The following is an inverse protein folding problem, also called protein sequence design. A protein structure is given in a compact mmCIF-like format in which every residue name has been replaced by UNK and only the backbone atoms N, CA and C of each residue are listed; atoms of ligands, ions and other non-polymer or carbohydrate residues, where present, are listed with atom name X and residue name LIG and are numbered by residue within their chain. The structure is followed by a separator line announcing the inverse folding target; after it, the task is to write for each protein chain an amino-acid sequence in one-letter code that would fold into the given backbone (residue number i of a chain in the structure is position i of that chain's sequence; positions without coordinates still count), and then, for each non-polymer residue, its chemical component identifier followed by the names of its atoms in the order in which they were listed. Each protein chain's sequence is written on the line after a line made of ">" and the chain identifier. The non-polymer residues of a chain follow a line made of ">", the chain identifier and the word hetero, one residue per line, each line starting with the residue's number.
data_IF_020214688108
#
_entry.id   IF_020214688108
#
_cell.length_a   1.000
_cell.length_b   1.000
_cell.length_c   1.000
_cell.angle_alpha   90.00
_cell.angle_beta   90.00
_cell.angle_gamma   90.00
#
_symmetry.space_group_name_H-M   'P 1'
#
loop_
_entity.id
_entity.type
_entity.pdbx_description
1 polymer ?
#
# COMPACT_ATOMS: atom_id res chain seq x y z
N UNK A 1 -8.73 0.01 -6.50
CA UNK A 1 -9.55 0.89 -6.54
C UNK A 1 -10.35 0.81 -7.83
N UNK A 2 -10.45 -0.25 -9.04
CA UNK A 2 -11.48 -0.47 -10.03
C UNK A 2 -12.88 -0.92 -9.43
N UNK A 3 -12.18 -2.16 -8.49
CA UNK A 3 -13.39 -3.01 -7.34
C UNK A 3 -14.17 -2.13 -6.75
N UNK A 4 -13.83 -0.92 -5.94
CA UNK A 4 -14.36 0.17 -5.64
C UNK A 4 -15.48 0.53 -6.02
N UNK A 5 -14.97 1.26 -7.52
CA UNK A 5 -15.92 1.73 -8.11
C UNK A 5 -16.90 1.06 -9.21
N UNK A 6 -16.30 -0.30 -9.16
CA UNK A 6 -17.71 -1.04 -9.96
C UNK A 6 -18.67 -1.45 -8.80
N UNK A 7 -18.13 -1.46 -7.49
CA UNK A 7 -18.87 -1.94 -6.45
C UNK A 7 -20.14 -0.79 -5.98
N UNK A 8 -19.52 0.55 -6.31
CA UNK A 8 -20.22 2.04 -6.28
C UNK A 8 -21.37 2.07 -7.71
N UNK A 9 -20.78 1.97 -8.54
CA UNK A 9 -21.52 2.55 -9.44
C UNK A 9 -23.21 1.24 -9.61
N UNK A 10 -22.63 -0.40 -9.36
CA UNK A 10 -23.10 -1.40 -9.61
C UNK A 10 -24.43 -1.25 -8.78
N UNK A 11 -23.96 -0.60 -7.40
CA UNK A 11 -24.86 -0.19 -5.91
C UNK A 11 -26.04 0.94 -6.11
N UNK A 12 -25.32 2.19 -6.58
CA UNK A 12 -26.37 3.05 -7.17
C UNK A 12 -26.94 2.62 -8.43
N UNK A 13 -26.62 2.20 -9.34
CA UNK A 13 -27.21 1.79 -10.79
C UNK A 13 -28.66 0.63 -10.21
N UNK A 14 -28.15 -0.20 -9.30
CA UNK A 14 -29.14 -1.17 -9.16
C UNK A 14 -30.15 -0.79 -8.23
N UNK A 15 -29.78 0.12 -7.65
CA UNK A 15 -31.23 1.34 -5.95
C UNK A 15 -31.85 2.23 -7.30
N UNK A 16 -30.92 3.25 -7.78
CA UNK A 16 -31.98 3.74 -9.08
C UNK A 16 -33.08 2.76 -10.05
N UNK A 17 -32.79 1.97 -11.00
CA UNK A 17 -33.67 1.06 -11.06
C UNK A 17 -34.06 0.49 -10.22
N UNK A 18 -34.06 -0.08 -9.28
CA UNK A 18 -35.15 -0.93 -8.29
C UNK A 18 -35.68 0.21 -7.28
N UNK A 19 -35.27 1.30 -6.96
CA UNK A 19 -36.45 1.70 -6.21
C UNK A 19 -37.34 2.94 -7.39
N UNK A 20 -36.75 3.31 -8.74
CA UNK A 20 -37.18 3.95 -9.92
C UNK A 20 -38.57 2.99 -10.18
N UNK A 21 -38.74 1.85 -10.40
CA UNK A 21 -39.31 0.64 -10.67
C UNK A 21 -40.52 0.16 -9.87
N UNK A 22 -40.20 0.31 -8.43
CA UNK A 22 -40.78 0.05 -7.33
C UNK A 22 -42.12 1.33 -7.35
N UNK A 23 -41.44 2.46 -7.01
CA UNK A 23 -41.76 3.63 -7.59
C UNK A 23 -42.90 3.63 -8.51
N UNK A 24 -42.75 3.41 -10.20
CA UNK A 24 -43.78 3.64 -11.07
C UNK A 24 -44.68 2.78 -10.95
N UNK A 25 -44.41 1.37 -10.37
CA UNK A 25 -45.15 0.19 -9.96
C UNK A 25 -46.14 0.91 -9.10
N UNK A 26 -45.83 1.37 -7.92
CA UNK A 26 -46.89 2.11 -7.12
C UNK A 26 -47.26 3.25 -7.60
N UNK A 27 -46.80 3.21 -8.62
CA UNK A 27 -47.79 4.91 -8.73
C UNK A 27 -48.92 4.42 -9.94
N UNK A 28 -48.67 3.57 -10.51
CA UNK A 28 -49.77 2.94 -11.77
C UNK A 28 -50.65 2.14 -10.66
N UNK A 29 -49.97 1.55 -10.17
CA UNK A 29 -50.98 0.74 -9.30
C UNK A 29 -52.21 1.67 -8.27
N UNK A 30 -51.77 2.63 -8.23
CA UNK A 30 -52.84 3.86 -6.94
C UNK A 30 -52.99 5.15 -8.39
N UNK A 31 -52.90 5.23 -9.49
CA UNK A 31 -53.29 5.98 -10.54
C UNK A 31 -54.15 5.31 -11.11
N UNK A 32 -55.45 5.64 -11.50
CA UNK A 32 -56.44 5.21 -12.81
C UNK A 32 -55.91 6.07 -13.74
N UNK A 33 -56.01 5.56 -14.90
CA UNK A 33 -55.64 6.55 -15.58
C UNK A 33 -56.67 7.48 -16.57
N UNK A 34 -57.76 6.70 -16.26
CA UNK A 34 -59.02 7.43 -16.10
C UNK A 34 -59.45 8.81 -16.02
N UNK A 35 -59.41 9.94 -16.37
CA UNK A 35 -59.61 11.01 -15.59
C UNK A 35 -61.18 11.10 -14.71
N UNK A 36 -61.11 11.10 -13.40
CA UNK A 36 -62.10 11.23 -12.60
C UNK A 36 -63.52 11.70 -12.79
N UNK A 37 -63.09 12.83 -14.06
CA UNK A 37 -64.27 13.90 -14.66
C UNK A 37 -65.31 12.73 -15.92
N UNK A 38 -64.58 12.25 -16.66
CA UNK A 38 -65.24 11.26 -17.80
C UNK A 38 -66.32 11.00 -17.60
N UNK A 39 -66.39 9.96 -16.86
CA UNK A 39 -67.96 9.14 -16.60
C UNK A 39 -68.64 10.00 -15.38
N UNK A 40 -69.09 11.20 -14.66
CA UNK A 40 -70.31 12.16 -14.50
C UNK A 40 -70.09 12.88 -15.58
N UNK A 41 -69.31 13.33 -16.33
CA UNK A 41 -69.50 14.70 -17.77
C UNK A 41 -70.26 13.67 -19.01
N UNK A 42 -69.92 12.30 -18.87
CA UNK A 42 -70.93 11.26 -20.08
C UNK A 42 -72.20 11.35 -19.32
N UNK A 43 -72.26 11.18 -18.21
CA UNK A 43 -73.48 11.19 -17.16
C UNK A 43 -74.33 12.04 -17.41
N UNK A 44 -73.80 13.19 -17.16
CA UNK A 44 -74.01 14.90 -17.30
C UNK A 44 -74.69 15.04 -18.93
N UNK A 45 -73.91 14.75 -19.82
CA UNK A 45 -74.12 14.82 -21.59
C UNK A 45 -75.15 14.20 -21.92
N UNK A 46 -75.48 12.38 -21.44
CA UNK A 46 -76.71 12.04 -21.49
C UNK A 46 -78.02 12.54 -21.30
N UNK A 47 -77.90 13.06 -19.62
CA UNK A 47 -78.67 14.24 -19.41
C UNK A 47 -79.69 15.56 -19.80
N UNK A 48 -78.68 15.89 -20.42
CA UNK A 48 -78.49 17.05 -21.07
C UNK A 48 -79.14 17.08 -22.20
N UNK A 49 -79.05 15.89 -23.13
CA UNK A 49 -79.57 15.73 -24.40
C UNK A 49 -81.12 14.96 -24.26
N UNK A 50 -81.77 14.50 -22.96
CA UNK A 50 -82.92 14.32 -22.99
C UNK A 50 -83.92 15.08 -22.45
N UNK A 51 -82.60 16.70 -22.44
CA UNK A 51 -83.62 18.37 -21.78
C UNK A 51 -84.14 18.48 -23.60
N UNK A 52 -85.12 18.94 -23.60
CA UNK A 52 -85.62 20.10 -24.75
C UNK A 52 -84.51 21.65 -24.98
N UNK A 53 -83.71 21.52 -26.33
CA UNK A 53 -82.67 22.24 -26.68
C UNK A 53 -82.88 23.87 -25.86
N UNK A 54 -84.23 24.44 -25.75
CA UNK A 54 -84.04 25.72 -24.96
C UNK A 54 -84.33 25.96 -23.96
N UNK A 55 -84.20 24.70 -22.98
CA UNK A 55 -84.02 24.63 -21.68
C UNK A 55 -82.80 24.27 -21.10
N UNK A 56 -81.67 23.78 -21.91
CA UNK A 56 -80.46 23.18 -21.89
C UNK A 56 -79.57 24.39 -21.17
N UNK A 57 -80.10 25.44 -22.27
CA UNK A 57 -78.98 26.74 -21.56
C UNK A 57 -79.06 26.99 -19.88
N UNK A 58 -80.34 27.38 -19.76
CA UNK A 58 -81.09 27.71 -18.09
C UNK A 58 -80.56 26.35 -17.26
N UNK A 59 -80.87 25.15 -17.55
CA UNK A 59 -80.13 24.77 -16.99
C UNK A 59 -78.57 24.25 -16.56
N UNK A 60 -77.70 24.53 -17.26
CA UNK A 60 -75.86 24.81 -17.20
C UNK A 60 -76.01 26.22 -16.15
N UNK A 61 -76.48 27.30 -16.65
CA UNK A 61 -76.49 28.50 -15.64
C UNK A 61 -76.68 28.21 -14.37
N UNK A 62 -77.60 27.68 -14.28
CA UNK A 62 -78.18 27.10 -12.43
C UNK A 62 -76.67 26.23 -12.16
N UNK A 63 -76.45 25.82 -12.43
CA UNK A 63 -75.31 24.39 -12.05
C UNK A 63 -74.07 25.11 -12.33
N UNK A 64 -73.63 25.98 -12.95
CA UNK A 64 -72.43 27.01 -13.04
C UNK A 64 -72.38 27.56 -12.03
N UNK A 65 -73.14 28.32 -11.43
CA UNK A 65 -73.47 28.96 -10.38
C UNK A 65 -73.20 28.62 -8.93
N UNK A 66 -74.13 27.41 -9.20
CA UNK A 66 -73.89 26.93 -7.71
C UNK A 66 -72.59 25.91 -7.71
N UNK A 67 -71.92 25.30 -8.25
CA UNK A 67 -70.89 24.19 -8.13
C UNK A 67 -69.95 24.75 -8.64
N UNK A 68 -69.57 26.04 -9.64
CA UNK A 68 -68.22 26.96 -9.37
C UNK A 68 -67.29 25.38 -10.58
N UNK A 69 -68.28 25.12 -11.35
CA UNK A 69 -68.04 23.67 -12.67
C UNK A 69 -68.09 24.73 -13.29
N UNK A 70 -66.65 25.45 -14.47
CA UNK A 70 -66.88 25.96 -15.90
C UNK A 70 -67.51 25.14 -16.48
N UNK A 71 -68.88 25.07 -16.97
CA UNK A 71 -69.55 24.36 -18.15
C UNK A 71 -70.05 25.29 -19.19
N UNK A 72 -69.82 25.35 -20.33
CA UNK A 72 -70.60 25.79 -21.46
C UNK A 72 -70.69 25.08 -22.45
N UNK A 73 -72.18 25.02 -23.27
CA UNK A 73 -72.34 25.16 -24.27
C UNK A 73 -72.15 25.25 -25.42
N UNK A 74 -71.31 24.77 -26.76
CA UNK A 74 -70.75 25.30 -27.75
C UNK A 74 -71.57 24.80 -28.73
N UNK A 75 -71.47 25.52 -29.79
CA UNK A 75 -71.88 25.27 -31.37
C UNK A 75 -70.52 24.38 -32.05
N UNK A 76 -71.00 23.53 -32.62
CA UNK A 76 -69.59 22.18 -33.07
C UNK A 76 -68.53 23.47 -33.94
N UNK A 77 -69.19 24.16 -34.74
CA UNK A 77 -68.38 25.75 -35.48
C UNK A 77 -67.72 26.64 -34.61
N UNK A 78 -67.64 26.44 -33.23
CA UNK A 78 -66.94 27.55 -32.40
C UNK A 78 -65.63 26.53 -31.55
N UNK A 79 -65.21 25.33 -32.22
CA UNK A 79 -64.63 24.51 -31.71
C UNK A 79 -63.60 24.22 -32.67
N UNK A 80 -62.28 24.45 -32.36
CA UNK A 80 -60.93 24.05 -33.16
C UNK A 80 -60.32 23.09 -32.47
N UNK A 81 -60.92 21.81 -32.26
CA UNK A 81 -59.94 20.09 -32.30
C UNK A 81 -58.93 20.17 -32.63
N UNK A 82 -58.01 19.18 -32.57
CA UNK A 82 -56.90 18.71 -33.35
C UNK A 82 -57.41 17.82 -34.33
N UNK A 83 -55.97 18.17 -35.69
CA UNK A 83 -57.21 17.20 -36.48
C UNK A 83 -57.32 15.96 -36.53
N UNK A 84 -57.03 14.88 -35.73
CA UNK A 84 -56.69 13.55 -35.35
C UNK A 84 -58.09 13.45 -34.52
N UNK A 85 -58.56 14.60 -33.76
CA UNK A 85 -59.83 14.59 -32.43
C UNK A 85 -60.99 14.60 -33.61
N UNK A 86 -62.36 13.19 -33.01
CA UNK A 86 -63.24 13.47 -33.54
C UNK A 86 -64.71 13.09 -32.42
N UNK A 87 -65.50 14.08 -32.39
CA UNK A 87 -66.38 14.40 -31.54
C UNK A 87 -67.14 13.17 -31.42
N UNK A 88 -67.51 12.39 -30.28
CA UNK A 88 -68.51 11.08 -30.82
C UNK A 88 -69.62 11.08 -29.68
N UNK A 89 -70.77 10.70 -29.62
CA UNK A 89 -71.56 10.60 -28.79
C UNK A 89 -70.91 9.80 -27.37
N UNK A 90 -70.70 10.33 -26.23
CA UNK A 90 -70.39 9.25 -25.01
C UNK A 90 -68.96 9.70 -24.64
N UNK A 91 -68.06 10.15 -25.64
CA UNK A 91 -66.97 9.80 -25.84
C UNK A 91 -66.23 11.06 -25.27
N UNK A 92 -65.34 11.37 -24.31
CA UNK A 92 -64.81 12.75 -24.09
C UNK A 92 -63.59 12.95 -24.60
N UNK A 93 -63.76 14.27 -25.10
CA UNK A 93 -62.31 14.64 -26.14
C UNK A 93 -61.84 15.55 -25.26
N UNK A 94 -60.00 15.50 -24.80
CA UNK A 94 -59.47 16.23 -23.77
C UNK A 94 -58.69 17.16 -24.34
N UNK A 95 -58.67 18.55 -24.40
CA UNK A 95 -57.48 19.42 -24.82
C UNK A 95 -56.73 20.19 -24.47
N UNK A 96 -55.63 20.41 -24.90
CA UNK A 96 -54.84 21.67 -23.58
C UNK A 96 -54.83 22.98 -24.64
N UNK A 97 -55.18 23.59 -23.97
CA UNK A 97 -54.46 25.22 -24.21
C UNK A 97 -52.83 25.68 -24.63
N UNK A 98 -52.66 26.02 -25.47
CA UNK A 98 -50.98 26.47 -25.30
C UNK A 98 -50.48 26.95 -24.39
N UNK A 99 -51.41 27.55 -23.13
CA UNK A 99 -51.31 28.09 -21.78
C UNK A 99 -51.29 27.05 -20.76
N UNK A 100 -51.27 25.77 -21.12
CA UNK A 100 -51.88 24.64 -20.23
C UNK A 100 -52.52 24.32 -19.65
N UNK A 101 -53.63 24.72 -19.87
CA UNK A 101 -55.06 24.94 -19.46
C UNK A 101 -56.00 23.70 -20.12
N UNK A 102 -56.71 22.58 -19.59
CA UNK A 102 -57.64 21.59 -20.26
C UNK A 102 -58.71 21.73 -19.94
N UNK A 103 -59.20 21.41 -21.34
CA UNK A 103 -60.53 21.62 -21.69
C UNK A 103 -60.95 20.11 -22.07
N UNK A 104 -62.15 19.75 -21.38
CA UNK A 104 -63.17 18.51 -21.82
C UNK A 104 -64.23 18.78 -22.66
N UNK A 105 -64.04 18.37 -23.97
CA UNK A 105 -65.47 17.96 -24.77
C UNK A 105 -66.29 17.17 -25.02
N UNK A 106 -67.49 17.24 -24.88
CA UNK A 106 -68.28 15.85 -25.05
C UNK A 106 -69.73 16.46 -26.09
N UNK A 107 -69.81 15.65 -27.24
CA UNK A 107 -71.04 16.04 -27.95
C UNK A 107 -72.80 15.17 -27.18
N UNK A 108 -73.19 16.47 -27.16
CA UNK A 108 -74.59 16.81 -26.81
C UNK A 108 -75.56 16.96 -28.05
N UNK A 109 -76.34 16.05 -28.41
CA UNK A 109 -77.23 16.32 -29.39
C UNK A 109 -76.28 17.31 -30.71
N UNK A 110 -76.74 18.22 -30.78
CA UNK A 110 -76.12 18.90 -31.97
C UNK A 110 -75.36 20.00 -31.42
N UNK A 111 -75.51 20.07 -30.08
CA UNK A 111 -74.11 20.73 -29.52
C UNK A 111 -73.02 20.09 -28.78
N UNK A 112 -72.11 20.92 -28.12
CA UNK A 112 -70.92 20.26 -27.87
C UNK A 112 -70.56 21.23 -26.36
N UNK A 113 -70.90 20.30 -25.11
CA UNK A 113 -70.57 20.60 -23.77
C UNK A 113 -69.11 20.94 -23.81
N UNK A 114 -68.61 21.90 -23.20
CA UNK A 114 -67.33 22.48 -22.82
C UNK A 114 -67.26 22.07 -21.11
N UNK A 115 -66.33 21.16 -20.89
CA UNK A 115 -65.73 21.73 -19.41
C UNK A 115 -64.28 22.23 -19.16
N UNK A 116 -64.10 23.24 -18.27
CA UNK A 116 -62.89 23.83 -18.21
C UNK A 116 -63.08 25.36 -17.94
N UNK A 117 -61.32 25.71 -17.51
CA UNK A 117 -60.55 25.24 -17.59
C UNK A 117 -60.53 24.58 -16.34
N UNK A 118 -59.98 22.38 -16.23
CA UNK A 118 -59.50 21.99 -15.49
C UNK A 118 -58.25 22.26 -14.98
N UNK A 119 -57.89 22.17 -13.68
CA UNK A 119 -56.72 21.84 -12.67
C UNK A 119 -55.92 20.42 -12.98
N UNK A 120 -54.84 20.63 -13.38
CA UNK A 120 -54.08 19.32 -13.91
C UNK A 120 -53.86 18.03 -13.47
N UNK A 121 -53.63 18.56 -12.33
CA UNK A 121 -53.02 17.29 -11.25
C UNK A 121 -53.93 17.17 -9.73
N UNK A 122 -54.92 16.65 -9.29
CA UNK A 122 -55.18 16.66 -8.19
C UNK A 122 -54.48 15.61 -7.31
N UNK A 123 -53.08 15.02 -7.87
CA UNK A 123 -52.06 14.34 -7.27
C UNK A 123 -50.74 14.86 -7.20
N UNK A 124 -50.47 15.86 -7.43
CA UNK A 124 -49.49 17.23 -7.78
C UNK A 124 -48.78 16.78 -6.20
N UNK A 125 -49.40 17.05 -5.08
CA UNK A 125 -49.12 16.64 -3.87
C UNK A 125 -48.48 15.00 -3.42
N UNK A 126 -49.00 13.76 -4.18
CA UNK A 126 -48.95 12.78 -3.98
C UNK A 126 -47.46 12.31 -5.05
N UNK A 127 -47.28 12.64 -6.00
CA UNK A 127 -46.07 12.80 -6.70
C UNK A 127 -44.94 13.26 -6.30
N UNK A 128 -44.99 14.88 -5.77
CA UNK A 128 -44.09 15.50 -4.75
C UNK A 128 -43.86 14.32 -3.67
N UNK A 129 -44.26 13.74 -2.89
CA UNK A 129 -44.27 13.25 -2.13
C UNK A 129 -43.44 11.77 -1.95
N UNK A 130 -43.70 11.00 -3.66
CA UNK A 130 -43.01 10.03 -4.52
C UNK A 130 -41.57 10.20 -4.50
N UNK A 131 -41.72 11.65 -4.89
CA UNK A 131 -40.38 12.16 -5.35
C UNK A 131 -39.83 12.38 -4.06
N UNK A 132 -39.92 12.99 -2.90
CA UNK A 132 -39.29 13.11 -1.77
C UNK A 132 -38.57 12.14 -1.26
N UNK A 133 -40.08 10.69 -1.32
CA UNK A 133 -39.29 9.34 -0.75
C UNK A 133 -37.88 8.54 -1.58
N UNK A 134 -38.20 8.76 -2.78
CA UNK A 134 -37.24 8.47 -3.88
C UNK A 134 -35.76 9.38 -3.67
N UNK A 135 -35.72 10.38 -3.19
CA UNK A 135 -34.36 10.97 -3.08
C UNK A 135 -34.07 10.48 -1.61
N UNK A 136 -34.48 10.65 -0.68
CA UNK A 136 -34.15 10.20 0.53
C UNK A 136 -33.78 8.64 0.39
N UNK A 137 -34.71 7.73 -0.48
CA UNK A 137 -34.05 6.09 -0.44
C UNK A 137 -32.88 6.06 -1.15
N UNK A 138 -32.40 7.15 -1.70
CA UNK A 138 -31.37 7.12 -2.67
C UNK A 138 -30.16 7.86 -1.67
N UNK A 139 -30.71 8.66 -1.21
CA UNK A 139 -29.43 9.68 0.06
C UNK A 139 -29.07 8.43 1.18
N UNK A 140 -30.03 7.56 1.16
CA UNK A 140 -29.70 6.27 2.62
C UNK A 140 -29.24 5.51 1.58
N UNK A 141 -28.96 5.12 1.05
CA UNK A 141 -27.78 4.40 -0.03
C UNK A 141 -26.56 4.64 0.25
N UNK A 142 -26.82 5.60 -0.36
CA UNK A 142 -25.45 6.54 -0.26
C UNK A 142 -24.69 6.60 0.99
N UNK A 143 -25.45 6.97 1.94
CA UNK A 143 -24.75 7.34 2.99
C UNK A 143 -23.99 5.89 3.90
N UNK A 144 -25.19 4.51 3.67
CA UNK A 144 -24.66 3.23 3.87
C UNK A 144 -23.44 3.02 3.54
N UNK A 145 -23.06 3.17 2.39
CA UNK A 145 -21.81 2.48 1.51
C UNK A 145 -20.65 4.03 1.33
N UNK A 146 -21.12 5.18 1.80
CA UNK A 146 -20.16 6.28 1.73
C UNK A 146 -19.30 6.45 2.98
N UNK A 147 -20.35 6.26 4.03
CA UNK A 147 -19.85 6.19 5.41
C UNK A 147 -19.14 5.54 6.08
N UNK A 148 -19.02 3.71 5.78
CA UNK A 148 -17.70 3.13 6.01
C UNK A 148 -16.48 3.37 5.57
N UNK A 149 -16.78 3.90 4.21
CA UNK A 149 -15.67 4.40 3.32
C UNK A 149 -14.75 5.60 4.30
N UNK A 150 -15.65 6.26 4.21
CA UNK A 150 -15.17 7.68 4.67
C UNK A 150 -14.49 8.02 6.22
N UNK A 151 -15.05 6.80 7.14
CA UNK A 151 -14.41 6.56 8.25
C UNK A 151 -13.18 5.56 8.02
N UNK A 152 -12.79 4.31 7.26
CA UNK A 152 -11.56 4.00 7.35
C UNK A 152 -10.42 4.77 6.06
N UNK A 153 -11.14 5.78 5.56
CA UNK A 153 -10.18 6.91 4.87
C UNK A 153 -9.48 7.65 5.99
N UNK A 154 -10.40 7.98 6.72
CA UNK A 154 -10.05 9.03 7.71
C UNK A 154 -8.75 8.32 8.66
N UNK A 155 -8.84 6.61 9.61
CA UNK A 155 -8.78 5.81 9.86
C UNK A 155 -6.89 6.14 9.59
N UNK A 156 -6.77 5.66 7.80
CA UNK A 156 -5.45 5.43 7.31
C UNK A 156 -4.73 7.08 7.25
N UNK A 157 -5.27 8.08 7.21
CA UNK A 157 -5.04 9.20 6.87
C UNK A 157 -4.38 10.09 8.37
N UNK A 158 -4.89 9.65 9.91
CA UNK A 158 -4.48 9.52 10.85
C UNK A 158 -3.60 8.89 11.10
N UNK A 159 -3.86 7.34 10.95
CA UNK A 159 -2.36 6.50 10.63
C UNK A 159 -0.62 6.70 10.38
N UNK A 160 -1.02 7.78 8.63
CA UNK A 160 0.23 8.29 7.63
C UNK A 160 0.58 9.30 8.65
N UNK A 161 -0.53 9.90 9.28
CA UNK A 161 -0.14 11.67 10.03
C UNK A 161 0.84 11.02 11.55
N UNK A 162 0.34 10.02 11.42
CA UNK A 162 1.12 9.48 13.17
C UNK A 162 2.46 9.13 12.99
N UNK A 163 2.71 8.20 11.58
CA UNK A 163 3.76 7.71 11.48
C UNK A 163 4.63 8.76 11.03
N UNK A 164 4.33 9.65 10.39
CA UNK A 164 5.00 10.99 9.78
C UNK A 164 5.70 11.78 11.24
N UNK A 165 4.36 11.69 12.19
CA UNK A 165 5.11 12.60 13.68
C UNK A 165 6.23 11.21 14.16
N UNK A 166 6.87 10.24 13.45
CA UNK A 166 7.58 9.90 14.14
C UNK A 166 7.51 8.82 15.36
N UNK A 167 5.93 8.36 15.18
CA UNK A 167 5.43 6.93 15.53
C UNK A 167 5.37 5.74 15.11
N UNK A 168 6.89 5.17 15.06
CA UNK A 168 6.63 4.36 14.02
C UNK A 168 6.36 2.86 14.26
N UNK A 169 5.49 2.80 15.44
CA UNK A 169 5.19 1.34 15.62
C UNK A 169 3.76 1.73 15.60
N UNK A 170 3.00 2.75 14.77
CA UNK A 170 1.56 3.00 14.03
C UNK A 170 1.77 1.79 12.85
N UNK A 171 0.36 1.23 13.26
CA UNK A 171 -0.41 -0.14 12.59
C UNK A 171 -1.99 0.15 12.26
N UNK A 172 -2.27 -0.25 11.19
CA UNK A 172 -3.77 0.29 10.30
C UNK A 172 -4.57 -1.00 10.94
N UNK A 173 -5.29 -1.62 11.25
CA UNK A 173 -6.30 -2.56 11.39
C UNK A 173 -7.89 -2.12 11.14
N UNK A 174 -7.87 -2.93 9.94
CA UNK A 174 -9.10 -2.50 9.16
C UNK A 174 -9.74 -3.61 9.07
N UNK A 175 -11.16 -4.43 9.16
CA UNK A 175 -12.31 -5.07 9.15
C UNK A 175 -11.56 -5.73 7.70
N UNK A 176 -12.24 -7.17 7.55
CA UNK A 176 -11.64 -7.87 6.55
C UNK A 176 -12.51 -7.29 5.11
N UNK A 177 -13.68 -6.49 5.47
CA UNK A 177 -14.63 -6.40 4.53
C UNK A 177 -14.70 -4.70 4.12
N UNK A 178 -13.45 -3.67 4.56
CA UNK A 178 -12.99 -3.06 4.34
C UNK A 178 -12.58 -2.93 2.71
N UNK A 179 -12.90 -1.73 2.28
CA UNK A 179 -12.71 -1.79 0.79
C UNK A 179 -11.40 -1.39 0.60
N UNK A 180 -10.63 -0.45 1.40
CA UNK A 180 -9.48 -0.26 1.51
C UNK A 180 -8.32 -1.08 2.37
N UNK A 181 -8.56 -1.84 2.58
CA UNK A 181 -8.14 -3.13 3.31
C UNK A 181 -6.58 -3.33 2.55
N UNK A 182 -6.42 -3.16 1.22
CA UNK A 182 -5.28 -3.72 0.52
C UNK A 182 -4.39 -2.43 0.94
N UNK A 183 -4.77 -0.82 0.91
CA UNK A 183 -4.14 -0.16 0.90
C UNK A 183 -3.40 -0.08 2.51
N UNK A 184 -3.99 -0.25 3.43
CA UNK A 184 -3.67 -0.54 4.96
C UNK A 184 -2.65 -1.70 5.03
N UNK A 185 -2.81 -2.82 4.51
CA UNK A 185 -2.24 -3.69 4.28
C UNK A 185 -0.47 -2.85 3.81
N UNK A 186 -0.69 -2.34 2.38
CA UNK A 186 1.17 -1.72 2.27
C UNK A 186 1.58 -0.85 2.99
N UNK A 187 0.61 -0.27 2.71
CA UNK A 187 0.93 0.68 4.81
C UNK A 187 1.75 0.20 5.61
N UNK A 188 0.90 -1.01 6.28
CA UNK A 188 2.09 -1.45 7.42
C UNK A 188 2.87 -2.24 6.57
N UNK A 189 2.85 -3.02 5.53
CA UNK A 189 4.42 -3.29 4.54
C UNK A 189 5.27 -2.28 4.82
N UNK A 190 4.82 -1.33 4.44
CA UNK A 190 6.29 0.11 4.45
C UNK A 190 6.91 0.75 5.46
N UNK A 191 5.33 0.46 6.74
CA UNK A 191 5.65 1.00 8.06
C UNK A 191 6.70 -0.09 8.54
N UNK A 192 6.55 -1.42 8.77
CA UNK A 192 7.49 -2.14 9.28
C UNK A 192 8.66 -2.44 8.42
N UNK A 193 8.80 -2.02 7.20
CA UNK A 193 10.43 -1.55 6.34
C UNK A 193 11.19 -0.51 6.99
N UNK A 194 10.44 0.69 7.28
CA UNK A 194 10.55 2.10 7.75
C UNK A 194 11.18 1.80 8.91
N UNK A 195 10.42 1.25 9.84
CA UNK A 195 10.60 1.01 11.35
C UNK A 195 11.77 0.14 11.62
N UNK A 196 11.98 -1.25 10.80
CA UNK A 196 12.96 -1.69 10.93
C UNK A 196 14.54 -1.44 10.63
N UNK A 197 14.19 -0.09 9.66
CA UNK A 197 15.68 0.87 9.05
C UNK A 197 15.88 1.58 10.09
N UNK A 198 14.63 2.16 10.81
CA UNK A 198 15.28 2.88 11.79
C UNK A 198 15.83 2.71 13.28
N UNK A 199 15.39 1.41 13.47
CA UNK A 199 15.76 0.64 14.63
C UNK A 199 17.20 -0.11 14.33
N UNK A 200 17.28 -0.53 13.10
CA UNK A 200 18.91 -0.96 12.69
C UNK A 200 19.77 0.66 12.64
N UNK A 201 19.32 1.88 12.27
CA UNK A 201 20.88 3.09 12.14
C UNK A 201 20.38 2.99 13.49
N UNK A 202 19.62 3.59 14.77
CA UNK A 202 19.72 3.42 16.03
C UNK A 202 20.91 2.50 16.68
N UNK A 203 20.57 1.09 16.54
CA UNK A 203 21.72 0.51 16.98
C UNK A 203 23.29 0.39 16.46
N UNK A 204 22.86 0.72 14.57
CA UNK A 204 24.17 1.24 14.43
C UNK A 204 24.91 2.21 15.10
N UNK A 205 24.33 3.18 15.28
CA UNK A 205 24.69 4.28 15.60
C UNK A 205 25.02 4.63 17.27
N UNK A 206 24.47 3.93 18.09
CA UNK A 206 25.08 3.55 19.39
C UNK A 206 26.25 2.49 19.41
N UNK A 207 26.41 1.30 18.82
CA UNK A 207 27.25 0.57 18.39
C UNK A 207 28.24 1.52 18.37
N UNK A 208 28.58 2.07 16.93
CA UNK A 208 29.73 3.12 16.68
C UNK A 208 30.01 3.62 17.79
N UNK A 209 29.48 4.39 18.39
CA UNK A 209 29.44 5.39 19.18
C UNK A 209 30.23 4.83 20.91
N UNK A 210 29.92 3.58 20.65
CA UNK A 210 30.66 2.33 21.73
C UNK A 210 31.96 2.18 21.71
N UNK A 211 32.13 1.85 20.36
CA UNK A 211 33.69 1.18 19.62
C UNK A 211 34.54 2.46 19.69
N UNK A 212 34.11 3.60 19.35
CA UNK A 212 35.07 4.65 18.88
C UNK A 212 35.55 5.23 20.69
N UNK A 213 34.54 5.34 21.35
CA UNK A 213 34.63 5.65 22.93
C UNK A 213 35.63 4.83 23.47
N UNK A 214 35.83 3.80 23.72
CA UNK A 214 36.93 2.86 24.01
C UNK A 214 38.20 3.41 23.69
N UNK A 215 38.97 3.28 22.58
CA UNK A 215 39.93 3.28 22.04
C UNK A 215 40.71 4.91 22.72
N UNK A 216 39.11 5.78 22.34
CA UNK A 216 39.36 7.44 22.54
C UNK A 216 39.92 7.08 24.01
N UNK A 217 39.00 7.02 24.87
CA UNK A 217 39.24 6.67 26.64
C UNK A 217 40.59 6.37 26.91
N UNK A 218 41.15 5.24 26.12
CA UNK A 218 42.63 5.03 26.17
C UNK A 218 43.30 5.71 25.45
N UNK A 219 43.56 6.00 24.59
CA UNK A 219 44.42 7.26 23.98
C UNK A 219 44.60 8.99 24.91
N UNK A 220 43.07 9.19 25.70
CA UNK A 220 43.08 10.69 26.22
C UNK A 220 43.82 10.05 27.85
N UNK A 221 43.81 8.99 28.22
CA UNK A 221 44.46 8.67 29.55
C UNK A 221 45.72 7.79 29.41
N UNK A 222 46.57 7.36 27.99
CA UNK A 222 47.73 7.62 27.81
C UNK A 222 48.31 9.16 27.45
N UNK A 223 47.18 9.77 27.14
CA UNK A 223 48.16 11.10 26.72
C UNK A 223 48.32 12.25 28.26
N UNK A 224 47.17 11.76 29.22
CA UNK A 224 47.67 12.36 30.46
C UNK A 224 49.09 11.85 31.17
N UNK A 225 49.07 10.52 30.74
CA UNK A 225 50.33 9.77 31.04
C UNK A 225 51.63 10.34 30.62
N UNK A 226 51.54 11.09 29.33
CA UNK A 226 52.57 11.48 28.50
C UNK A 226 53.75 11.55 29.27
N UNK A 227 53.51 12.87 30.21
CA UNK A 227 54.61 13.76 30.83
C UNK A 227 55.46 12.75 31.85
N UNK A 228 54.60 11.79 32.31
CA UNK A 228 55.43 10.97 33.27
C UNK A 228 56.57 9.79 32.24
N UNK A 229 56.37 8.95 31.19
CA UNK A 229 57.06 8.00 30.36
C UNK A 229 58.21 9.06 29.54
N UNK A 230 57.78 10.06 29.47
CA UNK A 230 58.75 11.07 28.33
C UNK A 230 59.70 12.00 28.93
N UNK A 231 59.59 11.88 29.88
CA UNK A 231 61.00 12.36 30.79
C UNK A 231 62.54 12.12 30.47
N UNK A 232 63.67 13.05 30.56
CA UNK A 232 65.00 12.50 30.21
C UNK A 232 65.46 11.39 30.58
N UNK A 233 65.30 11.13 32.06
CA UNK A 233 65.50 9.70 32.67
C UNK A 233 64.32 8.65 32.04
N UNK A 234 63.91 8.28 31.81
CA UNK A 234 62.86 7.00 31.58
C UNK A 234 63.49 6.23 30.59
N UNK A 235 62.96 5.35 31.38
CA UNK A 235 63.15 3.74 30.29
C UNK A 235 63.00 4.00 28.89
N UNK A 236 64.19 3.48 28.36
CA UNK A 236 63.98 3.86 26.68
C UNK A 236 62.54 2.83 26.41
N UNK A 237 62.91 1.67 26.78
CA UNK A 237 62.19 0.87 26.42
C UNK A 237 60.52 0.45 26.51
N UNK A 238 60.52 1.36 27.79
CA UNK A 238 58.80 1.28 28.51
C UNK A 238 58.24 2.91 27.50
N UNK A 239 59.24 3.72 27.50
CA UNK A 239 58.44 4.61 26.20
C UNK A 239 58.18 4.19 25.47
N UNK A 240 59.30 3.13 24.49
CA UNK A 240 58.68 2.47 23.45
C UNK A 240 57.39 1.60 23.52
N UNK A 241 57.48 1.17 24.54
CA UNK A 241 55.90 0.05 24.47
C UNK A 241 54.92 1.46 24.57
N UNK A 242 55.31 2.28 25.54
CA UNK A 242 54.07 2.93 25.50
C UNK A 242 53.39 3.96 23.77
N UNK A 243 54.34 4.25 23.25
CA UNK A 243 54.20 5.07 22.45
C UNK A 243 53.27 4.40 21.41
N UNK A 244 53.85 2.93 21.24
CA UNK A 244 53.50 1.54 20.46
C UNK A 244 52.39 1.24 21.04
N UNK A 245 51.74 0.94 22.40
CA UNK A 245 50.62 1.28 22.36
C UNK A 245 49.56 2.10 22.04
N UNK A 246 49.60 3.13 21.94
CA UNK A 246 48.88 4.74 21.77
C UNK A 246 48.97 4.22 20.07
N UNK A 247 49.80 3.89 18.98
CA UNK A 247 49.54 3.72 17.96
C UNK A 247 48.97 2.74 17.42
N UNK A 248 48.81 1.27 18.49
CA UNK A 248 47.99 0.50 18.57
C UNK A 248 46.47 0.97 18.14
N UNK A 249 46.21 1.26 19.43
CA UNK A 249 45.13 2.06 19.47
C UNK A 249 44.39 2.84 18.36
N UNK A 250 45.49 4.10 17.90
CA UNK A 250 45.17 4.71 16.57
C UNK A 250 45.05 3.80 15.39
N UNK A 251 45.70 2.79 14.92
CA UNK A 251 45.79 1.88 14.31
C UNK A 251 43.85 0.98 14.03
N UNK A 252 43.61 1.05 15.60
CA UNK A 252 42.04 0.77 16.17
C UNK A 252 41.35 1.04 15.45
N UNK A 253 41.38 2.46 15.51
CA UNK A 253 40.23 3.51 15.29
C UNK A 253 40.25 3.28 13.80
N UNK A 254 41.46 3.88 12.64
CA UNK A 254 41.29 3.47 11.68
C UNK A 254 40.58 2.75 10.66
N UNK A 255 41.01 1.05 11.27
CA UNK A 255 40.29 -0.12 11.03
C UNK A 255 38.54 0.36 11.09
N UNK A 256 38.35 0.43 12.39
CA UNK A 256 36.73 0.73 12.73
C UNK A 256 36.51 1.72 11.55
N UNK A 257 36.79 2.87 11.08
CA UNK A 257 36.53 3.99 10.13
C UNK A 257 36.31 3.40 8.85
N UNK A 258 37.63 2.40 8.64
CA UNK A 258 37.51 1.87 7.32
C UNK A 258 36.13 1.00 7.16
N UNK A 259 35.90 -0.11 7.87
CA UNK A 259 35.02 -0.69 8.52
C UNK A 259 33.54 0.22 7.86
N UNK A 260 33.30 0.65 8.60
CA UNK A 260 32.13 1.38 8.47
C UNK A 260 31.66 2.44 7.54
N UNK A 261 33.00 2.73 7.08
CA UNK A 261 33.24 3.18 5.67
C UNK A 261 32.72 2.69 4.32
N UNK A 262 33.08 1.43 4.26
CA UNK A 262 32.75 0.02 3.74
C UNK A 262 30.89 -0.19 3.83
N UNK A 263 30.93 -0.38 5.04
CA UNK A 263 29.77 -0.80 5.57
C UNK A 263 28.49 -0.16 4.61
N UNK A 264 28.83 0.98 5.11
CA UNK A 264 27.67 2.73 4.61
C UNK A 264 28.00 2.48 3.03
N UNK A 265 28.97 2.17 2.21
CA UNK A 265 28.67 2.48 1.31
C UNK A 265 28.21 1.08 0.30
N UNK A 266 28.05 0.27 0.92
CA UNK A 266 27.60 -0.94 0.39
C UNK A 266 25.77 -0.89 0.47
N UNK A 267 25.60 -0.01 1.30
CA UNK A 267 23.75 0.40 1.55
C UNK A 267 24.01 1.15 0.34
N UNK A 268 24.72 2.11 -0.46
CA UNK A 268 23.84 2.97 -1.53
C UNK A 268 23.41 2.15 -2.90
N UNK A 269 22.65 2.22 -3.38
CA UNK A 269 22.33 1.22 -4.49
C UNK A 269 22.85 1.59 -5.38
N UNK A 270 23.98 1.90 -5.61
CA UNK A 270 24.66 2.62 -7.03
C UNK A 270 24.86 1.56 -7.53
N UNK A 271 24.53 1.71 -9.02
CA UNK A 271 25.09 0.35 -10.09
C UNK A 271 26.40 -0.41 -9.66
N UNK A 272 26.11 -1.34 -10.21
CA UNK A 272 27.81 -2.22 -9.83
C UNK A 272 28.07 -2.22 -10.97
N UNK A 273 29.73 -1.79 -11.04
CA UNK A 273 30.37 -1.99 -12.21
C UNK A 273 30.77 -3.87 -12.37
N UNK A 274 30.63 -4.51 -13.35
CA UNK A 274 30.78 -5.81 -13.54
C UNK A 274 31.59 -5.98 -14.52
N UNK A 275 32.38 -6.27 -13.70
CA UNK A 275 34.48 -6.97 -14.09
C UNK A 275 33.99 -8.27 -14.56
N UNK A 276 34.79 -8.46 -15.32
CA UNK A 276 35.28 -10.52 -15.31
C UNK A 276 36.33 -10.35 -14.83
N UNK A 277 36.38 -11.38 -13.67
CA UNK A 277 37.50 -11.90 -13.07
C UNK A 277 37.94 -13.36 -12.73
N UNK A 278 38.94 -14.06 -12.53
CA UNK A 278 38.97 -15.07 -12.09
C UNK A 278 38.99 -15.49 -10.60
N UNK A 279 37.79 -16.38 -9.46
CA UNK A 279 37.83 -16.34 -8.59
C UNK A 279 39.07 -17.24 -7.91
N UNK A 280 39.81 -18.57 -8.60
CA UNK A 280 40.68 -19.39 -7.97
C UNK A 280 41.74 -18.82 -8.01
N UNK A 281 42.27 -17.23 -9.04
CA UNK A 281 43.45 -16.48 -9.12
C UNK A 281 43.44 -15.39 -7.75
N UNK A 282 42.08 -14.64 -7.22
CA UNK A 282 41.97 -13.88 -6.41
C UNK A 282 42.08 -15.08 -5.55
N UNK A 283 41.57 -16.07 -4.78
CA UNK A 283 41.76 -17.12 -3.23
C UNK A 283 43.14 -17.18 -3.49
N UNK A 284 43.99 -17.67 -4.64
CA UNK A 284 45.57 -18.01 -4.58
C UNK A 284 46.05 -16.63 -3.92
N UNK A 285 45.88 -15.84 -4.34
CA UNK A 285 46.31 -14.09 -4.28
C UNK A 285 45.97 -14.03 -3.11
N UNK A 286 44.83 -14.09 -2.06
CA UNK A 286 44.60 -13.97 -0.92
C UNK A 286 45.18 -14.56 0.09
N UNK A 287 45.07 -15.82 -0.21
CA UNK A 287 45.89 -16.96 0.61
C UNK A 287 47.50 -16.52 0.55
N UNK A 288 48.13 -16.29 -0.33
CA UNK A 288 49.51 -15.67 -0.52
C UNK A 288 49.62 -14.78 0.60
N UNK A 289 48.99 -13.57 0.32
CA UNK A 289 49.07 -12.73 1.37
C UNK A 289 48.59 -12.76 2.79
N UNK A 290 47.98 -13.60 3.54
CA UNK A 290 47.96 -13.63 4.85
C UNK A 290 48.39 -14.87 4.94
N UNK A 291 49.02 -15.72 4.50
CA UNK A 291 50.45 -16.92 4.69
C UNK A 291 51.67 -16.74 5.36
N UNK A 292 51.56 -15.05 4.76
CA UNK A 292 52.77 -14.30 5.01
C UNK A 292 52.55 -14.13 6.57
N UNK A 293 51.50 -13.50 6.61
CA UNK A 293 50.90 -12.92 8.04
C UNK A 293 50.66 -13.87 9.21
N UNK A 294 51.00 -15.18 9.37
CA UNK A 294 49.90 -16.56 10.18
C UNK A 294 50.66 -17.70 9.64
N UNK A 295 51.10 -18.09 11.19
CA UNK A 295 51.55 -19.62 11.17
C UNK A 295 50.64 -20.76 11.04
N UNK A 296 49.02 -20.12 10.54
CA UNK A 296 47.81 -21.27 10.52
C UNK A 296 47.64 -21.79 9.46
N UNK A 297 47.87 -22.88 8.99
CA UNK A 297 48.12 -23.46 7.42
C UNK A 297 46.35 -23.36 6.70
N UNK A 298 46.54 -22.55 5.52
CA UNK A 298 45.35 -22.50 4.67
C UNK A 298 45.81 -23.27 3.38
N UNK A 299 44.54 -24.45 3.42
CA UNK A 299 44.63 -24.99 2.34
C UNK A 299 43.52 -25.02 1.40
N UNK A 300 43.54 -24.98 0.19
CA UNK A 300 42.32 -25.01 -0.92
C UNK A 300 41.98 -26.00 -1.53
N UNK A 301 40.60 -26.45 -1.55
CA UNK A 301 40.58 -28.09 -1.97
C UNK A 301 39.85 -27.62 -3.42
N UNK A 302 40.07 -28.18 -4.18
CA UNK A 302 39.08 -27.76 -5.40
C UNK A 302 39.92 -28.53 -6.79
N UNK A 303 38.65 -29.10 -7.72
CA UNK A 303 38.99 -29.46 -8.69
C UNK A 303 38.95 -28.67 -9.97
N UNK A 304 38.86 -26.93 -9.63
CA UNK A 304 38.63 -26.30 -10.58
C UNK A 304 39.51 -25.36 -10.75
N UNK A 305 40.31 -25.43 -12.00
CA UNK A 305 41.58 -24.13 -12.10
C UNK A 305 41.06 -23.39 -12.36
N UNK A 306 40.44 -23.20 -13.31
CA UNK A 306 39.94 -21.56 -13.72
C UNK A 306 38.13 -21.32 -13.08
N UNK A 307 37.78 -20.42 -12.59
CA UNK A 307 35.69 -20.27 -12.25
C UNK A 307 35.97 -18.46 -12.66
N UNK A 308 35.85 -18.39 -14.02
CA UNK A 308 35.41 -16.95 -14.87
C UNK A 308 33.81 -16.36 -13.75
N UNK A 309 33.73 -15.52 -13.10
CA UNK A 309 32.30 -14.72 -12.45
C UNK A 309 32.76 -13.41 -13.03
N UNK A 310 31.53 -13.08 -13.03
CA UNK A 310 30.78 -11.54 -12.97
C UNK A 310 30.76 -11.01 -11.88
N UNK A 311 31.37 -9.61 -11.46
CA UNK A 311 30.67 -9.13 -10.58
C UNK A 311 32.09 -7.87 -9.73
N UNK A 312 32.48 -7.42 -8.68
CA UNK A 312 32.93 -6.20 -8.12
C UNK A 312 34.50 -7.22 -7.40
N UNK A 313 35.51 -7.36 -8.02
CA UNK A 313 36.40 -8.32 -7.65
C UNK A 313 36.68 -7.89 -6.10
N UNK A 314 37.29 -6.22 -6.27
CA UNK A 314 37.76 -6.07 -5.08
C UNK A 314 36.70 -5.96 -3.77
N UNK A 315 35.25 -6.07 -3.94
CA UNK A 315 34.59 -6.44 -3.21
C UNK A 315 34.15 -7.95 -2.05
N UNK A 316 34.14 -8.69 -3.49
CA UNK A 316 34.39 -10.50 -3.83
C UNK A 316 35.96 -10.56 -2.54
N UNK A 317 36.92 -10.38 -3.11
CA UNK A 317 38.47 -10.13 -2.33
C UNK A 317 38.79 -9.96 -0.49
N UNK A 318 37.39 -8.36 -0.51
CA UNK A 318 37.04 -8.05 0.79
C UNK A 318 36.39 -9.24 1.27
N UNK A 319 35.42 -9.98 1.00
CA UNK A 319 34.51 -10.88 1.66
C UNK A 319 35.62 -11.86 2.09
N UNK A 320 36.11 -12.41 0.91
CA UNK A 320 37.10 -13.46 1.20
C UNK A 320 38.45 -12.95 2.39
N UNK A 321 39.17 -11.43 2.32
CA UNK A 321 39.61 -11.34 3.57
C UNK A 321 39.04 -11.54 4.82
N UNK A 322 38.04 -10.68 4.87
CA UNK A 322 37.52 -10.98 6.15
C UNK A 322 36.80 -12.16 6.75
N UNK A 323 36.43 -13.11 6.00
CA UNK A 323 36.29 -14.77 5.88
C UNK A 323 37.90 -15.08 6.44
N UNK A 324 38.65 -15.47 5.82
CA UNK A 324 40.03 -15.85 6.51
C UNK A 324 40.86 -15.38 7.29
N UNK A 325 40.42 -13.89 7.37
CA UNK A 325 41.14 -13.23 8.98
C UNK A 325 40.31 -13.56 10.17
N UNK A 326 38.72 -13.92 9.93
CA UNK A 326 38.03 -14.61 10.88
C UNK A 326 38.75 -15.70 11.23
N UNK A 327 38.58 -16.68 10.12
CA UNK A 327 39.07 -17.99 10.36
C UNK A 327 40.45 -18.31 11.21
N UNK A 328 41.45 -17.24 10.83
CA UNK A 328 42.80 -17.14 11.95
C UNK A 328 42.66 -16.78 12.87
N UNK A 329 41.70 -16.28 12.74
CA UNK A 329 41.32 -15.26 14.62
C UNK A 329 40.35 -16.69 15.67
N UNK A 330 40.60 -17.94 14.83
CA UNK A 330 39.33 -18.66 15.65
C UNK A 330 40.06 -20.11 15.75
N UNK A 331 41.00 -20.28 14.41
CA UNK A 331 41.57 -21.56 14.11
C UNK A 331 42.32 -21.66 15.21
N UNK A 332 42.19 -23.51 15.45
CA UNK A 332 43.39 -23.95 16.45
C UNK A 332 44.53 -24.62 15.65
N UNK A 333 44.33 -25.54 14.76
CA UNK A 333 45.78 -25.91 13.80
C UNK A 333 45.22 -25.82 12.05
N UNK A 334 44.06 -25.85 11.46
CA UNK A 334 43.93 -25.79 10.05
C UNK A 334 43.05 -24.79 9.47
N UNK A 335 43.10 -24.00 8.57
CA UNK A 335 41.80 -23.58 8.02
C UNK A 335 41.26 -23.94 6.64
N UNK A 336 40.33 -24.59 6.04
CA UNK A 336 39.76 -25.14 4.63
C UNK A 336 39.32 -24.24 3.98
N UNK A 337 39.86 -23.82 2.46
CA UNK A 337 39.03 -23.53 1.61
C UNK A 337 38.33 -24.29 0.75
N UNK A 338 36.67 -24.61 -0.11
CA UNK A 338 36.90 -25.34 -0.35
C UNK A 338 35.82 -24.80 -1.38
N UNK A 339 35.96 -24.91 -2.89
CA UNK A 339 35.28 -24.29 -3.97
C UNK A 339 34.86 -25.50 -4.87
N UNK A 340 32.99 -25.22 -4.98
CA UNK A 340 32.62 -26.04 -6.12
C UNK A 340 31.50 -25.00 -6.75
N UNK A 341 31.37 -25.92 -7.63
CA UNK A 341 30.19 -24.95 -8.99
C UNK A 341 29.00 -26.35 -9.23
N UNK A 342 28.29 -25.97 -9.56
CA UNK A 342 27.01 -26.76 -9.93
C UNK A 342 26.38 -25.85 -11.34
N UNK A 343 25.53 -26.36 -12.05
CA UNK A 343 25.16 -25.85 -12.90
C UNK A 343 24.52 -24.23 -13.00
N UNK A 344 24.19 -24.10 -11.94
CA UNK A 344 23.42 -22.68 -11.55
C UNK A 344 24.14 -22.23 -10.69
N UNK A 345 24.75 -22.67 -10.25
CA UNK A 345 25.75 -21.86 -8.82
C UNK A 345 27.58 -21.97 -8.53
N UNK A 346 27.83 -21.11 -7.84
CA UNK A 346 29.12 -21.42 -7.10
C UNK A 346 28.87 -21.02 -5.96
N UNK A 347 29.82 -21.87 -5.12
CA UNK A 347 29.58 -21.89 -3.54
C UNK A 347 31.17 -22.03 -3.09
N UNK A 348 31.32 -20.90 -2.18
CA UNK A 348 33.07 -20.83 -1.58
C UNK A 348 32.56 -20.80 -0.19
N UNK A 349 33.15 -21.90 0.10
CA UNK A 349 33.04 -22.38 1.95
C UNK A 349 34.29 -22.47 2.41
N UNK A 350 34.23 -21.82 3.47
CA UNK A 350 35.82 -21.62 4.46
C UNK A 350 35.54 -22.02 5.99
N UNK A 351 36.60 -23.01 6.32
CA UNK A 351 35.95 -23.01 7.42
C UNK A 351 37.45 -23.70 8.41
N UNK A 352 37.38 -23.68 9.87
CA UNK A 352 38.17 -23.48 10.84
C UNK A 352 37.58 -24.76 11.50
N UNK A 353 38.84 -25.17 12.09
CA UNK A 353 38.89 -25.81 13.77
C UNK A 353 38.58 -25.71 14.76
N UNK A 354 38.38 -24.36 15.10
CA UNK A 354 38.12 -23.65 16.40
C UNK A 354 36.85 -23.75 17.18
N UNK A 355 36.69 -23.32 18.08
CA UNK A 355 35.58 -23.40 19.11
C UNK A 355 33.85 -22.77 18.51
N UNK A 356 33.47 -23.78 18.31
CA UNK A 356 31.71 -24.20 17.74
C UNK A 356 30.93 -22.65 18.62
N UNK A 357 30.23 -22.36 17.49
CA UNK A 357 29.61 -21.09 17.76
C UNK A 357 28.38 -21.43 17.89
N UNK A 358 28.12 -20.84 19.60
CA UNK A 358 26.65 -21.30 19.95
C UNK A 358 25.75 -21.82 19.22
N UNK A 359 24.29 -22.08 19.57
CA UNK A 359 23.33 -22.33 18.68
C UNK A 359 22.39 -21.01 18.47
N UNK A 360 22.58 -20.34 19.78
CA UNK A 360 21.47 -19.04 20.02
C UNK A 360 22.09 -17.71 19.39
N UNK A 361 23.27 -17.94 18.91
CA UNK A 361 24.29 -16.91 18.30
C UNK A 361 24.28 -16.81 16.57
N UNK A 362 23.97 -18.30 15.78
CA UNK A 362 24.06 -18.37 14.74
C UNK A 362 23.32 -17.71 13.68
N UNK A 363 22.12 -17.53 14.49
CA UNK A 363 21.12 -16.44 13.43
C UNK A 363 21.74 -14.56 13.74
N UNK A 364 22.03 -14.45 14.59
CA UNK A 364 23.01 -13.18 14.82
C UNK A 364 24.17 -12.94 14.31
N UNK A 365 24.96 -13.89 13.92
CA UNK A 365 26.29 -13.33 13.58
C UNK A 365 26.88 -12.35 12.83
N UNK A 366 25.64 -12.29 11.94
CA UNK A 366 25.52 -11.71 10.61
C UNK A 366 25.27 -9.98 10.99
N UNK A 367 24.67 -9.96 12.22
CA UNK A 367 24.29 -8.53 12.51
C UNK A 367 25.48 -7.26 12.77
N UNK A 368 25.08 -6.42 12.60
CA UNK A 368 26.60 -5.76 12.27
C UNK A 368 26.79 -4.87 14.14
N UNK A 369 28.13 -5.24 14.40
CA UNK A 369 28.54 -4.94 15.89
C UNK A 369 28.17 -6.23 16.73
N UNK A 370 27.65 -7.49 16.18
CA UNK A 370 27.44 -8.50 16.99
C UNK A 370 28.68 -9.41 17.00
N UNK A 371 28.71 -9.74 18.57
CA UNK A 371 29.68 -10.31 19.21
C UNK A 371 29.31 -11.71 20.22
N UNK A 372 29.86 -12.66 19.98
CA UNK A 372 29.25 -13.92 21.12
C UNK A 372 29.75 -13.63 22.52
N UNK A 373 29.45 -13.82 23.41
CA UNK A 373 29.53 -13.51 24.88
C UNK A 373 30.79 -14.67 25.26
N UNK A 374 30.68 -15.63 24.70
CA UNK A 374 31.65 -16.11 24.94
C UNK A 374 33.36 -15.78 24.31
N UNK A 375 33.54 -15.30 23.57
CA UNK A 375 34.44 -14.60 22.88
C UNK A 375 35.17 -13.24 23.74
N UNK A 376 34.99 -12.67 24.56
CA UNK A 376 35.16 -11.47 25.36
C UNK A 376 36.62 -11.30 25.60
N UNK A 377 37.12 -12.14 26.18
CA UNK A 377 38.56 -12.69 26.51
C UNK A 377 39.22 -12.42 25.52
N UNK A 378 39.89 -11.45 24.75
CA UNK A 378 41.53 -11.30 23.81
C UNK A 378 40.81 -10.96 22.78
N UNK A 379 39.90 -11.44 21.82
CA UNK A 379 39.78 -11.45 20.51
C UNK A 379 39.68 -10.11 20.12
N UNK A 380 40.29 -8.83 19.53
CA UNK A 380 40.23 -7.79 18.89
C UNK A 380 39.45 -7.97 17.86
N UNK A 381 37.95 -7.66 17.91
CA UNK A 381 37.31 -7.47 16.45
C UNK A 381 35.63 -6.71 16.31
N UNK A 382 36.02 -5.36 15.75
CA UNK A 382 34.35 -4.36 15.98
C UNK A 382 33.36 -5.31 15.34
N UNK A 383 33.40 -6.71 15.08
CA UNK A 383 31.57 -7.47 14.77
C UNK A 383 31.20 -7.00 13.07
N UNK A 384 31.90 -6.41 12.35
CA UNK A 384 31.27 -5.50 11.60
C UNK A 384 31.98 -6.61 9.93
N UNK A 385 32.98 -7.36 10.10
CA UNK A 385 33.22 -8.03 8.91
C UNK A 385 32.49 -9.21 8.27
N UNK A 386 31.66 -9.93 9.16
CA UNK A 386 30.42 -10.63 9.00
C UNK A 386 29.20 -9.96 8.40
N UNK A 387 28.55 -8.64 9.01
CA UNK A 387 27.65 -7.94 8.53
C UNK A 387 28.08 -7.50 6.94
N UNK A 388 29.70 -7.37 6.92
CA UNK A 388 29.93 -6.58 5.56
C UNK A 388 30.08 -8.23 4.63
N UNK A 389 30.46 -8.90 4.48
CA UNK A 389 30.66 -10.43 3.94
C UNK A 389 28.62 -10.46 3.12
N UNK A 390 27.56 -10.36 4.46
CA UNK A 390 26.41 -10.19 4.19
C UNK A 390 26.09 -9.29 3.00
N UNK A 391 26.47 -8.22 3.12
CA UNK A 391 25.91 -7.44 2.30
C UNK A 391 26.59 -7.52 0.72
N UNK A 392 27.87 -7.44 1.13
CA UNK A 392 28.51 -8.13 -0.49
C UNK A 392 27.99 -9.25 -1.13
N UNK A 393 27.73 -10.24 -0.68
CA UNK A 393 26.63 -11.45 -1.01
C UNK A 393 25.22 -10.90 -1.56
N UNK A 394 24.69 -10.32 -1.12
CA UNK A 394 23.15 -9.22 -1.33
C UNK A 394 23.55 -8.72 -2.26
N UNK A 395 24.44 -7.82 -2.65
CA UNK A 395 24.64 -7.37 -3.45
C UNK A 395 25.27 -8.14 -4.88
N UNK A 396 25.90 -9.02 -4.65
CA UNK A 396 25.93 -9.84 -5.82
C UNK A 396 25.00 -11.21 -5.85
N UNK A 397 23.35 -10.82 -5.44
CA UNK A 397 22.82 -12.12 -5.84
C UNK A 397 22.57 -13.09 -4.89
N UNK A 398 23.79 -13.11 -4.27
CA UNK A 398 24.25 -13.92 -3.04
C UNK A 398 23.66 -14.64 -1.92
N UNK A 399 23.96 -15.42 -1.27
CA UNK A 399 23.67 -15.73 0.13
C UNK A 399 25.06 -16.26 0.87
N UNK A 400 24.98 -15.60 2.58
CA UNK A 400 26.10 -16.19 2.97
C UNK A 400 25.17 -17.34 4.30
N UNK A 401 25.52 -18.36 4.31
CA UNK A 401 25.49 -18.83 5.75
C UNK A 401 26.48 -20.03 6.65
N UNK A 402 26.13 -19.95 7.45
CA UNK A 402 27.04 -20.54 8.86
C UNK A 402 26.59 -21.64 9.56
N UNK A 403 27.23 -23.12 9.37
CA UNK A 403 27.17 -23.90 10.40
C UNK A 403 28.36 -24.09 11.32
N UNK A 404 28.15 -24.34 12.34
CA UNK A 404 29.39 -24.95 13.43
C UNK A 404 28.81 -26.07 14.17
N UNK A 405 29.60 -26.70 14.54
CA UNK A 405 29.55 -27.77 14.97
C UNK A 405 31.15 -27.92 15.68
N UNK A 406 31.41 -28.91 17.26
CA UNK A 406 32.17 -29.52 17.96
C UNK A 406 33.61 -29.73 17.20
N UNK A 407 33.57 -30.04 15.88
CA UNK A 407 34.77 -30.39 15.25
C UNK A 407 35.14 -29.17 13.92
N UNK A 408 33.82 -28.18 13.58
CA UNK A 408 34.27 -27.04 12.56
C UNK A 408 33.32 -26.12 12.71
N UNK A 409 33.75 -24.99 12.20
CA UNK A 409 33.13 -23.89 11.91
C UNK A 409 33.03 -23.08 10.38
N UNK A 410 32.08 -23.53 9.75
CA UNK A 410 32.25 -23.68 8.31
C UNK A 410 31.26 -22.15 7.46
N UNK A 411 31.82 -21.04 7.05
CA UNK A 411 31.09 -19.98 6.20
C UNK A 411 30.99 -20.23 5.27
N UNK A 412 30.24 -20.27 4.47
CA UNK A 412 29.98 -20.65 2.93
C UNK A 412 28.84 -19.86 2.22
N UNK A 413 29.37 -19.32 1.12
CA UNK A 413 29.30 -17.96 0.50
C UNK A 413 28.43 -18.55 -1.08
N UNK A 414 27.49 -18.47 -1.55
CA UNK A 414 26.82 -18.50 -2.46
C UNK A 414 26.10 -17.87 -3.39
N UNK A 415 26.77 -17.75 -4.65
CA UNK A 415 25.92 -17.02 -6.14
C UNK A 415 25.72 -17.35 -7.20
N UNK A 416 24.63 -16.97 -7.70
CA UNK A 416 24.52 -17.21 -9.32
C UNK A 416 25.43 -18.07 -10.41
N UNK A 417 25.65 -18.70 -10.78
CA UNK A 417 27.00 -18.55 -11.86
C UNK A 417 26.69 -17.56 -12.93
N UNK A 418 25.35 -17.86 -13.37
CA UNK A 418 25.00 -16.61 -14.44
C UNK A 418 23.76 -15.53 -13.61
N UNK A 419 24.49 -14.35 -13.70
CA UNK A 419 23.76 -13.46 -13.14
C UNK A 419 22.05 -12.83 -13.89
N UNK A 420 20.42 -12.89 -13.25
CA UNK A 420 19.93 -12.66 -14.02
C UNK A 420 19.80 -11.00 -14.08
N UNK A 421 19.88 -10.80 -15.27
CA UNK A 421 19.77 -9.53 -15.56
C UNK A 421 18.49 -8.52 -15.69
#
# INVERSE_FOLDING_TARGET
>A
VKRLFISLYLLLSLSFLGIGWTLDSLWKKNVDENNPLDAPLVAFAQLLTQLPEESRHDYLEVLTTDNQLPLNLLSPDQIALAKDQVLTPNHVVTTTTSEGEQFQFIQVGEQVLMAGPIEIDPRADLRNLFTLFFYLSLALVALIWVGPLSRDLSILRKATKDFGEAKWDTRINLSNRSQVKPLANTFNEMARHISALIENQKHLSNAVSHEIRTPLARLKFALALMPMYCQPDSDEQKRQDFLNEMQLDIKEMENLLQELLTYASLESQREMPLDEYDLITLINQSIKRLSALSETPITLHTDIETLPLFGEPALIERALQNLLTNAQRFARHQILIEVSQTQQRVTLSVSNDGEPIPEVDLPKVFEPFYRSQSVQNGNKGHGLGLAIIKRIMQRHQGEVNVTSHPAQTRFTLSWPKKRQI
#
